data_IF_601319894018
#
_entry.id   IF_601319894018
#
_cell.length_a   1.000
_cell.length_b   1.000
_cell.length_c   1.000
_cell.angle_alpha   90.00
_cell.angle_beta   90.00
_cell.angle_gamma   90.00
#
_symmetry.space_group_name_H-M   'P 1'
#
loop_
_entity.id
_entity.type
_entity.pdbx_description
1 polymer ?
#
# COMPACT_ATOMS: atom_id res chain seq x y z
N UNK A 1 13.47 -27.83 -12.92
CA UNK A 1 14.01 -27.94 -12.50
C UNK A 1 14.58 -26.32 -13.09
N UNK A 2 14.47 -25.85 -12.56
CA UNK A 2 14.30 -24.14 -12.68
C UNK A 2 15.29 -23.47 -13.64
N UNK A 3 15.07 -24.34 -14.90
CA UNK A 3 15.72 -23.10 -15.34
C UNK A 3 15.80 -22.17 -15.97
N UNK A 4 15.11 -21.18 -14.61
CA UNK A 4 15.12 -19.97 -15.10
C UNK A 4 16.96 -19.00 -15.24
N UNK A 5 16.73 -18.83 -16.44
CA UNK A 5 18.12 -18.02 -16.71
C UNK A 5 18.13 -16.96 -16.22
N UNK A 6 19.02 -16.77 -15.52
CA UNK A 6 19.53 -15.29 -14.87
C UNK A 6 18.34 -14.37 -15.26
N UNK A 7 19.09 -13.85 -17.09
CA UNK A 7 19.26 -13.40 -17.60
C UNK A 7 17.46 -12.86 -17.63
N UNK A 8 16.63 -13.94 -18.06
CA UNK A 8 15.23 -14.16 -18.63
C UNK A 8 14.87 -13.30 -16.81
N UNK A 9 15.04 -14.11 -15.39
CA UNK A 9 14.26 -13.13 -14.70
C UNK A 9 14.86 -11.58 -14.56
N UNK A 10 15.84 -11.01 -14.79
CA UNK A 10 16.19 -9.72 -14.79
C UNK A 10 15.49 -8.91 -15.62
N UNK A 11 15.38 -9.55 -16.95
CA UNK A 11 14.34 -8.95 -17.85
C UNK A 11 12.92 -9.21 -17.50
N UNK A 12 11.91 -9.70 -16.96
CA UNK A 12 10.90 -9.55 -16.71
C UNK A 12 10.61 -8.88 -14.94
N UNK A 13 11.75 -8.73 -14.59
CA UNK A 13 11.63 -7.84 -13.48
C UNK A 13 12.35 -6.14 -13.98
N UNK A 14 12.78 -6.50 -14.64
CA UNK A 14 12.94 -4.91 -15.55
C UNK A 14 11.56 -4.51 -16.11
N UNK A 15 10.90 -5.42 -16.78
CA UNK A 15 9.58 -4.99 -17.34
C UNK A 15 8.26 -4.75 -16.38
N UNK A 16 8.59 -5.83 -15.08
CA UNK A 16 7.80 -5.64 -14.31
C UNK A 16 7.47 -4.18 -13.65
N UNK A 17 8.67 -4.01 -12.78
CA UNK A 17 8.97 -2.61 -12.74
C UNK A 17 8.52 -1.04 -13.41
N UNK A 18 8.98 -1.38 -14.57
CA UNK A 18 8.09 -0.39 -15.50
C UNK A 18 6.66 -0.10 -16.10
N UNK A 19 6.01 -1.23 -15.77
CA UNK A 19 4.83 -1.96 -16.12
C UNK A 19 4.09 -0.99 -14.61
N UNK A 20 4.37 -0.90 -13.45
CA UNK A 20 4.35 -0.49 -12.42
C UNK A 20 4.67 1.04 -12.11
N UNK A 21 5.53 1.43 -12.84
CA UNK A 21 5.59 2.82 -12.80
C UNK A 21 5.05 3.60 -13.84
N UNK A 22 4.63 3.00 -15.29
CA UNK A 22 3.89 3.44 -16.09
C UNK A 22 1.92 3.39 -15.45
N UNK A 23 1.59 2.14 -14.52
CA UNK A 23 0.62 2.20 -14.43
C UNK A 23 0.60 3.50 -12.95
N UNK A 24 1.34 3.50 -12.15
CA UNK A 24 1.40 4.66 -10.82
C UNK A 24 1.00 6.06 -11.67
N UNK A 25 2.09 6.18 -12.70
CA UNK A 25 2.25 7.54 -13.35
C UNK A 25 0.67 8.11 -14.10
N UNK A 26 0.12 6.91 -14.48
CA UNK A 26 -1.32 7.23 -14.74
C UNK A 26 -2.11 7.27 -13.93
N UNK A 27 -2.21 6.39 -12.51
CA UNK A 27 -3.11 7.01 -11.72
C UNK A 27 -2.76 8.03 -10.69
N UNK A 28 -1.60 8.94 -10.94
CA UNK A 28 -1.04 10.11 -10.48
C UNK A 28 -1.88 11.41 -11.36
N UNK A 29 -1.79 11.07 -12.62
CA UNK A 29 -2.56 11.69 -13.58
C UNK A 29 -3.46 11.53 -13.45
N UNK A 30 -4.48 10.69 -12.73
CA UNK A 30 -5.90 10.79 -13.11
C UNK A 30 -6.37 11.77 -12.04
N UNK A 31 -5.43 11.65 -10.55
CA UNK A 31 -6.03 11.93 -9.73
C UNK A 31 -5.58 13.68 -9.76
N UNK A 32 -4.07 13.91 -10.42
CA UNK A 32 -3.65 15.56 -10.86
C UNK A 32 -4.94 16.12 -11.44
N UNK A 33 -6.52 15.61 -12.38
CA UNK A 33 -7.21 16.08 -13.07
C UNK A 33 -8.22 16.61 -12.28
N UNK A 34 -8.45 16.02 -10.74
CA UNK A 34 -9.30 16.09 -10.20
C UNK A 34 -9.49 17.46 -9.31
N UNK A 35 -10.96 18.03 -8.35
CA UNK A 35 -10.59 19.25 -8.38
C UNK A 35 -9.94 18.85 -6.65
N UNK A 36 -9.39 19.74 -5.84
CA UNK A 36 -9.01 18.96 -4.28
C UNK A 36 -9.78 18.71 -3.27
N UNK A 37 -11.21 18.93 -3.49
CA UNK A 37 -12.35 18.45 -2.47
C UNK A 37 -12.42 16.65 -2.95
N UNK A 38 -12.23 16.52 -4.42
CA UNK A 38 -11.60 15.16 -4.70
C UNK A 38 -10.92 14.27 -4.20
N UNK A 39 -9.43 15.35 -4.31
CA UNK A 39 -8.62 14.39 -4.40
C UNK A 39 -8.60 14.06 -2.50
N UNK A 40 -9.07 14.70 -1.76
CA UNK A 40 -9.14 14.70 -0.43
C UNK A 40 -10.19 13.29 -0.17
N UNK A 41 -11.06 13.61 -0.76
CA UNK A 41 -11.67 12.34 -0.73
C UNK A 41 -10.92 10.72 -1.12
N UNK A 42 -10.26 10.65 -1.82
CA UNK A 42 -9.64 9.60 -2.35
C UNK A 42 -8.11 9.72 -1.52
N UNK A 43 -7.88 10.50 -0.15
CA UNK A 43 -6.80 10.39 0.32
C UNK A 43 -6.07 9.08 0.64
N UNK A 44 -6.99 8.31 1.23
CA UNK A 44 -6.36 7.03 1.98
C UNK A 44 -6.38 5.78 0.22
N UNK A 45 -7.04 5.86 -0.19
CA UNK A 45 -6.51 5.03 -2.01
C UNK A 45 -5.11 5.53 -2.15
N UNK A 46 -5.50 6.71 -2.33
CA UNK A 46 -4.08 7.68 -3.27
C UNK A 46 -2.84 6.49 -1.99
N UNK A 47 -2.76 6.81 -0.60
CA UNK A 47 -1.89 5.81 0.26
C UNK A 47 -1.54 4.81 0.12
N UNK A 48 -3.29 3.97 0.10
CA UNK A 48 -2.76 2.51 -0.08
C UNK A 48 -2.05 2.04 -1.82
N UNK A 49 -2.01 2.62 -2.98
CA UNK A 49 -1.75 2.70 -4.36
C UNK A 49 -0.04 2.90 -4.17
N UNK A 50 -0.15 4.12 -3.54
CA UNK A 50 1.54 3.87 -2.97
C UNK A 50 2.41 3.66 -2.37
N UNK A 51 1.67 2.85 -1.51
CA UNK A 51 2.52 1.32 -0.70
C UNK A 51 2.36 0.74 -1.25
N UNK A 52 1.35 -0.02 -2.40
CA UNK A 52 1.48 -1.29 -2.89
C UNK A 52 2.36 -1.02 -3.76
N UNK A 53 2.38 0.13 -4.57
CA UNK A 53 3.64 0.26 -5.62
C UNK A 53 4.79 0.01 -4.78
N UNK A 54 4.98 1.15 -4.18
CA UNK A 54 6.55 0.52 -3.20
C UNK A 54 7.14 -0.46 -2.67
N UNK A 55 5.88 -1.65 -2.46
CA UNK A 55 5.65 -2.69 -1.71
C UNK A 55 6.06 -3.47 -2.92
N UNK A 56 5.68 -3.53 -4.23
CA UNK A 56 5.57 -4.62 -5.36
C UNK A 56 7.39 -4.18 -5.71
N UNK A 57 7.79 -3.27 -6.06
CA UNK A 57 8.70 -2.65 -6.25
C UNK A 57 10.17 -2.79 -6.09
N UNK A 58 9.53 -3.25 -4.47
CA UNK A 58 10.97 -4.02 -3.34
C UNK A 58 11.12 -5.53 -3.37
N UNK A 59 9.66 -6.24 -3.79
CA UNK A 59 9.37 -7.47 -3.95
C UNK A 59 10.13 -8.05 -4.91
N UNK A 60 10.19 -7.09 -5.84
CA UNK A 60 10.19 -7.88 -7.67
C UNK A 60 11.75 -8.78 -7.86
N UNK A 61 12.64 -7.94 -6.96
CA UNK A 61 13.89 -8.85 -7.38
C UNK A 61 13.69 -10.47 -6.67
N UNK A 62 12.49 -10.63 -5.97
CA UNK A 62 12.78 -11.70 -5.11
C UNK A 62 11.77 -12.94 -5.45
N UNK A 63 11.08 -11.94 -6.56
CA UNK A 63 9.58 -12.72 -7.47
C UNK A 63 10.12 -14.18 -8.30
N UNK A 64 9.42 -15.22 -8.23
CA UNK A 64 9.62 -16.20 -8.96
C UNK A 64 9.12 -15.66 -10.73
N UNK A 65 9.92 -16.45 -11.88
CA UNK A 65 9.82 -15.68 -12.90
C UNK A 65 8.24 -16.03 -13.38
N UNK A 66 7.74 -17.07 -12.62
CA UNK A 66 6.64 -17.40 -13.44
C UNK A 66 5.39 -16.71 -12.37
N UNK A 67 5.58 -16.30 -11.45
CA UNK A 67 4.78 -15.13 -10.69
C UNK A 67 4.67 -13.89 -11.55
N UNK A 68 5.72 -13.08 -12.14
CA UNK A 68 6.20 -12.28 -12.75
C UNK A 68 5.12 -12.31 -14.22
N UNK A 69 5.48 -13.17 -14.71
CA UNK A 69 4.39 -13.47 -15.71
C UNK A 69 2.87 -13.42 -15.87
N UNK A 70 2.92 -14.06 -14.24
CA UNK A 70 1.07 -14.22 -14.21
C UNK A 70 0.53 -12.42 -13.85
N UNK A 71 1.46 -12.08 -12.89
CA UNK A 71 1.07 -10.48 -12.80
C UNK A 71 0.73 -9.31 -14.27
N UNK A 72 2.13 -9.68 -14.91
CA UNK A 72 2.13 -8.95 -16.34
C UNK A 72 0.63 -9.50 -16.91
N UNK A 73 0.26 -10.05 -16.88
CA UNK A 73 -1.12 -10.48 -17.75
C UNK A 73 -2.46 -9.70 -16.97
N UNK A 74 -2.31 -9.49 -15.97
CA UNK A 74 -3.00 -8.56 -15.30
C UNK A 74 -3.43 -6.97 -16.10
N UNK A 75 -4.80 -6.57 -16.25
CA UNK A 75 -4.93 -5.38 -17.07
C UNK A 75 -4.46 -3.68 -15.71
N UNK A 76 -4.24 -4.21 -14.90
CA UNK A 76 -4.00 -3.51 -13.88
C UNK A 76 -3.52 -3.68 -12.52
N UNK A 77 -2.32 -3.95 -12.18
CA UNK A 77 -1.49 -4.86 -11.62
C UNK A 77 -2.05 -3.87 -9.87
N UNK A 78 -1.57 -2.45 -10.09
CA UNK A 78 -1.72 -1.56 -8.61
C UNK A 78 -3.22 -1.89 -7.99
N UNK A 79 -3.77 -1.94 -8.96
CA UNK A 79 -5.68 -2.06 -8.65
C UNK A 79 -5.79 -3.51 -8.59
N UNK A 80 -5.48 -4.07 -8.66
CA UNK A 80 -6.03 -6.28 -8.38
C UNK A 80 -5.64 -5.91 -6.73
N UNK A 81 -3.79 -5.56 -6.47
CA UNK A 81 -3.67 -5.40 -5.12
C UNK A 81 -4.33 -4.53 -4.26
N UNK A 82 -4.98 -3.39 -4.73
CA UNK A 82 -5.85 -2.49 -3.82
C UNK A 82 -6.79 -2.85 -3.71
N UNK A 83 -7.98 -4.01 -5.08
CA UNK A 83 -8.83 -4.46 -4.09
C UNK A 83 -8.63 -5.55 -3.92
N UNK A 84 -7.76 -6.37 -3.05
CA UNK A 84 -7.46 -7.67 -2.62
C UNK A 84 -7.41 -6.92 -1.07
N UNK A 85 -6.24 -5.70 -0.78
CA UNK A 85 -5.87 -5.00 0.30
C UNK A 85 -7.99 -4.75 0.99
N UNK A 86 -8.93 -4.35 0.20
CA UNK A 86 -10.00 -3.54 0.54
C UNK A 86 -10.55 -4.85 1.03
N UNK A 87 -10.57 -6.52 0.26
CA UNK A 87 -11.34 -7.39 0.70
C UNK A 87 -10.71 -8.40 1.86
N UNK A 88 -9.47 -8.02 2.34
CA UNK A 88 -8.82 -8.62 3.37
C UNK A 88 -9.04 -8.24 4.92
N UNK A 89 -10.00 -6.91 4.67
CA UNK A 89 -10.69 -6.11 5.94
C UNK A 89 -10.19 -5.07 6.65
N UNK A 90 -10.42 -5.14 7.95
CA UNK A 90 -9.98 -3.42 8.27
C UNK A 90 -8.38 -3.61 9.24
N UNK A 91 -7.58 -4.16 8.75
CA UNK A 91 -6.03 -4.08 9.30
C UNK A 91 -6.24 -2.56 9.70
N UNK A 92 -5.94 -1.63 9.01
CA UNK A 92 -5.51 -0.45 8.85
C UNK A 92 -6.57 0.41 9.78
N UNK A 93 -7.86 -0.05 9.96
CA UNK A 93 -9.12 0.60 10.85
C UNK A 93 -8.51 -0.20 12.04
N UNK A 94 -8.63 -1.43 12.26
CA UNK A 94 -8.02 -2.14 13.92
C UNK A 94 -6.38 -1.85 14.50
N UNK A 95 -5.59 -1.42 13.39
CA UNK A 95 -4.01 -0.38 13.93
C UNK A 95 -4.67 1.26 14.82
N UNK A 96 -5.61 1.71 13.64
CA UNK A 96 -6.13 2.70 14.09
C UNK A 96 -6.79 2.77 15.78
N UNK A 97 -7.56 2.17 15.74
CA UNK A 97 -8.49 1.45 16.69
C UNK A 97 -7.71 1.67 17.60
N UNK A 98 -6.80 0.37 17.58
CA UNK A 98 -5.64 0.32 19.06
C UNK A 98 -5.17 1.54 19.71
N UNK A 99 -4.37 2.45 18.82
CA UNK A 99 -3.88 3.45 18.36
C UNK A 99 -4.53 4.66 19.36
N UNK A 100 -5.79 4.63 19.28
CA UNK A 100 -6.44 5.72 19.83
C UNK A 100 -6.97 5.06 21.07
N UNK A 101 -7.09 3.76 21.78
CA UNK A 101 -7.61 3.27 22.75
C UNK A 101 -6.06 3.65 23.74
N UNK A 102 -4.95 3.16 22.81
CA UNK A 102 -3.89 3.78 24.00
C UNK A 102 -3.77 4.84 24.24
N UNK A 103 -4.16 5.79 23.22
CA UNK A 103 -4.10 7.48 23.66
C UNK A 103 -5.01 7.70 24.53
N UNK A 104 -5.76 7.58 24.25
CA UNK A 104 -7.20 8.04 25.96
C UNK A 104 -6.50 6.98 26.80
N UNK A 105 -6.26 6.06 26.86
CA UNK A 105 -5.64 5.55 27.98
C UNK A 105 -4.62 6.26 28.71
N UNK A 106 -4.10 7.03 28.11
CA UNK A 106 -2.88 7.66 28.19
C UNK A 106 -3.27 9.25 28.81
N UNK A 107 -4.41 9.97 27.80
CA UNK A 107 -5.20 10.87 28.52
C UNK A 107 -5.40 10.30 30.15
N UNK A 108 -6.32 9.23 30.18
CA UNK A 108 -6.82 9.17 31.39
C UNK A 108 -5.57 9.18 32.70
N UNK A 109 -4.80 8.85 32.33
CA UNK A 109 -3.80 8.60 33.46
C UNK A 109 -2.86 9.99 33.57
N UNK A 110 -3.20 10.52 32.49
CA UNK A 110 -2.88 12.33 33.00
C UNK A 110 -3.95 13.17 33.78
N UNK A 111 -4.80 12.77 33.24
CA UNK A 111 -5.81 13.23 34.57
C UNK A 111 -5.99 12.73 35.84
N UNK A 112 -5.72 11.27 36.02
CA UNK A 112 -5.57 10.48 37.03
C UNK A 112 -4.68 11.03 38.42
N UNK A 113 -3.50 11.06 37.44
CA UNK A 113 -2.26 12.07 38.12
C UNK A 113 -2.37 13.63 38.47
N UNK A 114 -3.11 13.89 37.49
CA UNK A 114 -4.09 15.52 37.85
C UNK A 114 -4.57 15.71 38.95
N UNK A 115 -5.52 14.58 39.70
CA UNK A 115 -6.50 14.54 40.50
C UNK A 115 -5.82 14.44 41.44
N UNK A 116 -4.84 13.31 41.66
CA UNK A 116 -4.19 12.78 43.02
C UNK A 116 -3.78 13.92 43.30
N UNK A 117 -2.67 14.66 42.20
CA UNK A 117 -1.76 16.29 42.58
C UNK A 117 -2.89 16.78 43.38
N UNK A 118 -4.04 17.37 42.78
CA UNK A 118 -4.97 18.19 43.37
C UNK A 118 -5.76 17.80 45.27
N UNK A 119 -5.54 16.48 45.01
CA UNK A 119 -6.12 16.01 46.56
C UNK A 119 -5.05 16.26 47.33
#
# INVERSE_FOLDING_TARGET
MGNEQPTEKKELTEIFCLRLNLEQKRYKKRMLKMNPEEVFGKAYEINCMLSIYETLIEKSEKMETDILKCLLVLPDILHFFYHKWMKTGDSFQMELENSMEQGLKEIEAMLNITEEKAA
#
